data_IF_188047581977
#
_entry.id   IF_188047581977
#
_cell.length_a   1.000
_cell.length_b   1.000
_cell.length_c   1.000
_cell.angle_alpha   90.00
_cell.angle_beta   90.00
_cell.angle_gamma   90.00
#
_symmetry.space_group_name_H-M   'P 1'
#
loop_
_entity.id
_entity.type
_entity.pdbx_description
1 polymer ?
#
# COMPACT_ATOMS: atom_id res chain seq x y z
N UNK A 1 -26.64 0.37 -23.44
CA UNK A 1 -25.39 0.29 -23.22
C UNK A 1 -24.97 -0.47 -22.24
N UNK A 2 -25.18 -1.72 -22.36
CA UNK A 2 -24.98 -2.99 -21.44
C UNK A 2 -23.39 -2.56 -20.11
N UNK A 3 -23.14 -2.04 -19.75
CA UNK A 3 -21.71 -2.20 -19.12
C UNK A 3 -21.76 -3.21 -18.10
N UNK A 4 -21.18 -4.24 -18.54
CA UNK A 4 -21.09 -5.59 -17.17
C UNK A 4 -20.48 -4.96 -16.07
N UNK A 5 -19.94 -3.68 -15.64
CA UNK A 5 -18.97 -3.48 -14.73
C UNK A 5 -18.81 -1.75 -14.41
N UNK A 6 -19.30 -1.22 -13.35
CA UNK A 6 -19.26 -0.05 -13.45
C UNK A 6 -17.92 0.28 -12.57
N UNK A 7 -16.91 -0.75 -12.06
CA UNK A 7 -15.85 0.07 -11.57
C UNK A 7 -14.97 -1.17 -11.33
N UNK A 8 -13.26 -0.83 -11.51
CA UNK A 8 -12.18 -2.03 -10.93
C UNK A 8 -11.81 -1.33 -9.55
N UNK A 9 -11.71 -2.74 -8.45
CA UNK A 9 -11.15 -1.69 -6.87
C UNK A 9 -10.04 -2.46 -6.81
N UNK A 10 -8.79 -2.01 -6.87
CA UNK A 10 -7.17 -2.33 -6.61
C UNK A 10 -7.17 -2.42 -5.01
N UNK A 11 -7.21 -3.23 -4.18
CA UNK A 11 -6.95 -3.64 -2.93
C UNK A 11 -5.34 -4.46 -2.68
N UNK A 12 -4.83 -3.58 -1.86
CA UNK A 12 -3.46 -3.91 -1.72
C UNK A 12 -3.53 -3.68 0.03
N UNK A 13 -2.43 -4.41 0.80
CA UNK A 13 -2.05 -4.32 1.78
C UNK A 13 -1.32 -2.93 2.03
N UNK A 14 -0.92 -1.99 1.46
CA UNK A 14 -0.16 -0.46 1.61
C UNK A 14 0.89 -0.32 2.30
N UNK A 15 1.14 0.74 2.52
CA UNK A 15 2.11 0.94 3.61
C UNK A 15 2.33 2.04 4.26
N UNK A 16 3.78 2.99 4.94
CA UNK A 16 3.72 4.06 5.00
C UNK A 16 4.34 5.03 4.04
N UNK A 17 3.69 6.01 4.14
CA UNK A 17 4.10 7.05 2.62
C UNK A 17 5.33 7.98 2.72
N UNK A 18 5.94 7.98 3.92
CA UNK A 18 6.94 8.97 5.00
C UNK A 18 7.37 8.25 6.58
N UNK A 19 7.99 8.80 6.86
CA UNK A 19 8.75 8.39 8.58
C UNK A 19 7.44 8.50 9.63
N UNK A 20 6.77 9.73 9.47
CA UNK A 20 5.71 9.90 10.35
C UNK A 20 4.46 8.95 10.46
N UNK A 21 3.99 7.82 9.17
CA UNK A 21 3.49 6.90 8.92
C UNK A 21 4.11 5.70 9.27
N UNK A 22 5.20 5.55 9.54
CA UNK A 22 5.88 3.94 9.96
C UNK A 22 5.38 3.50 11.07
N UNK A 23 5.49 4.09 12.26
CA UNK A 23 5.01 3.47 13.61
C UNK A 23 3.41 3.60 13.61
N UNK A 24 2.85 4.49 13.57
CA UNK A 24 1.20 4.27 13.15
C UNK A 24 0.98 3.05 11.60
N UNK A 25 1.49 2.83 10.94
CA UNK A 25 1.43 1.91 10.25
C UNK A 25 1.57 0.36 10.79
N UNK A 26 2.99 0.50 11.77
CA UNK A 26 2.97 -0.69 12.52
C UNK A 26 2.27 -1.15 13.44
N UNK A 27 1.75 -0.20 14.48
CA UNK A 27 0.62 0.21 15.63
C UNK A 27 -0.65 -0.99 15.04
N UNK A 28 -1.07 -0.47 13.35
CA UNK A 28 -2.34 -0.90 13.04
C UNK A 28 -2.17 -2.41 12.61
N UNK A 29 -0.80 -3.01 11.86
CA UNK A 29 -1.01 -4.01 11.02
C UNK A 29 -0.61 -5.19 13.05
N UNK A 30 -0.36 -4.75 14.38
CA UNK A 30 0.17 -5.46 15.22
C UNK A 30 -1.27 -5.30 16.58
N UNK A 31 -2.09 -4.54 15.89
CA UNK A 31 -3.66 -4.68 17.01
C UNK A 31 -4.13 -5.75 16.78
N UNK A 32 -3.97 -5.87 18.38
CA UNK A 32 -4.77 -7.15 18.75
C UNK A 32 -3.55 -8.17 19.05
N UNK A 33 -2.03 -8.04 19.06
CA UNK A 33 -1.51 -9.02 18.71
C UNK A 33 0.16 -8.31 20.15
N UNK A 34 0.27 -9.34 20.89
CA UNK A 34 1.31 -9.04 21.72
C UNK A 34 2.82 -8.90 21.31
N UNK A 35 2.81 -7.83 20.37
CA UNK A 35 4.53 -7.48 20.19
C UNK A 35 4.90 -6.80 20.70
N UNK A 36 6.40 -7.26 21.72
CA UNK A 36 7.37 -6.04 22.27
C UNK A 36 7.56 -4.87 20.75
N UNK A 37 7.59 -3.53 21.95
CA UNK A 37 8.05 -2.72 21.08
C UNK A 37 9.40 -2.40 20.80
N UNK A 38 10.00 -3.17 20.88
CA UNK A 38 11.48 -3.48 20.18
C UNK A 38 11.50 -3.96 19.32
N UNK A 39 10.74 -5.24 18.99
CA UNK A 39 10.63 -5.39 17.97
C UNK A 39 10.01 -4.80 16.93
N UNK A 40 9.36 -3.74 17.29
CA UNK A 40 8.25 -2.86 16.32
C UNK A 40 9.14 -1.97 15.72
N UNK A 41 10.58 -1.57 16.98
CA UNK A 41 11.65 -0.31 15.73
C UNK A 41 12.41 -1.14 15.64
N UNK A 42 13.01 -2.51 15.86
CA UNK A 42 13.40 -3.02 15.15
C UNK A 42 13.15 -3.72 13.26
N UNK A 43 11.74 -3.50 13.13
CA UNK A 43 11.32 -3.32 11.89
C UNK A 43 11.32 -1.98 11.31
N UNK A 44 10.91 -1.14 12.09
CA UNK A 44 11.10 0.00 11.83
C UNK A 44 12.53 0.55 10.94
N UNK A 45 13.15 0.26 11.37
CA UNK A 45 14.92 0.14 10.98
C UNK A 45 14.72 0.11 8.97
N UNK A 46 13.84 -0.98 9.13
CA UNK A 46 13.96 -1.53 7.54
C UNK A 46 13.42 -0.43 6.45
N UNK A 47 12.30 0.56 7.17
CA UNK A 47 11.78 1.87 6.53
C UNK A 47 12.71 2.62 6.53
N UNK A 48 13.53 2.97 7.26
CA UNK A 48 14.33 4.60 7.00
C UNK A 48 15.25 4.22 6.16
N UNK A 49 15.54 2.75 5.53
CA UNK A 49 16.48 2.54 4.56
C UNK A 49 15.95 3.37 3.18
N UNK A 50 14.59 3.39 3.25
CA UNK A 50 13.54 3.87 1.87
C UNK A 50 13.42 5.46 2.32
N UNK A 51 13.84 6.29 3.61
CA UNK A 51 12.98 7.24 3.92
C UNK A 51 11.73 7.05 4.69
N UNK A 52 11.55 6.02 4.92
CA UNK A 52 9.82 5.91 5.53
C UNK A 52 8.96 5.41 4.65
N UNK A 53 9.14 5.43 3.28
CA UNK A 53 8.04 5.20 2.04
C UNK A 53 8.34 3.31 1.76
N UNK A 54 7.00 2.96 1.86
CA UNK A 54 6.90 1.78 1.20
C UNK A 54 6.86 1.57 -0.45
N UNK A 55 8.00 0.79 -0.82
CA UNK A 55 7.75 0.99 -2.71
C UNK A 55 6.40 0.31 -3.17
N UNK A 56 5.69 -0.48 -2.31
CA UNK A 56 4.22 -1.23 -2.67
C UNK A 56 2.98 0.21 -3.11
N UNK A 57 3.06 1.46 -2.54
CA UNK A 57 2.45 2.42 -2.88
C UNK A 57 2.74 2.83 -4.46
N UNK A 58 3.69 3.26 -4.46
CA UNK A 58 4.03 3.49 -5.91
C UNK A 58 3.93 2.44 -7.06
N UNK A 59 4.04 1.52 -6.67
CA UNK A 59 3.73 0.22 -7.60
C UNK A 59 2.66 0.37 -7.73
N UNK A 60 1.37 -0.02 -6.85
CA UNK A 60 0.55 0.10 -7.19
C UNK A 60 -0.53 1.56 -8.23
N UNK A 61 0.13 2.52 -7.74
CA UNK A 61 -0.36 3.66 -8.34
C UNK A 61 -0.21 3.40 -10.11
N UNK A 62 1.30 2.83 -10.01
CA UNK A 62 1.59 2.51 -11.67
C UNK A 62 0.81 1.25 -12.34
N UNK A 63 0.26 0.07 -11.83
CA UNK A 63 -0.90 -0.73 -12.02
C UNK A 63 -2.15 0.20 -11.80
N UNK A 64 -2.43 0.74 -10.98
CA UNK A 64 -3.64 1.59 -11.27
C UNK A 64 -4.00 2.23 -12.77
N UNK A 65 -2.95 3.18 -13.22
CA UNK A 65 -2.54 3.84 -14.05
C UNK A 65 -2.25 2.86 -15.87
N UNK A 66 -1.64 1.79 -15.64
CA UNK A 66 -1.15 0.93 -16.71
C UNK A 66 -2.83 0.25 -16.88
N UNK A 67 -3.70 -0.17 -15.81
CA UNK A 67 -5.13 -0.75 -16.04
C UNK A 67 -5.82 0.53 -16.45
N UNK A 68 -6.22 1.56 -16.06
CA UNK A 68 -6.71 2.48 -16.92
C UNK A 68 -6.54 3.37 -18.57
N UNK A 69 -5.20 2.66 -18.92
CA UNK A 69 -4.96 3.11 -20.34
C UNK A 69 -5.13 1.80 -21.00
N UNK A 70 -5.24 0.03 -20.27
CA UNK A 70 -5.75 -0.90 -20.96
C UNK A 70 -7.38 -0.57 -20.80
N UNK A 71 -7.92 -0.45 -20.44
CA UNK A 71 -9.19 -0.57 -20.17
C UNK A 71 -10.12 0.54 -20.75
N UNK A 72 -9.15 1.57 -20.86
CA UNK A 72 -9.95 2.73 -21.54
C UNK A 72 -9.36 2.14 -23.63
N UNK A 73 -8.56 1.73 -23.74
CA UNK A 73 -7.76 0.88 -25.22
C UNK A 73 -8.89 0.03 -25.13
N UNK A 74 -8.99 -1.63 -24.48
CA UNK A 74 -9.45 -2.49 -24.82
C UNK A 74 -10.72 -2.90 -23.67
N UNK A 75 -11.33 -1.92 -22.96
CA UNK A 75 -12.16 -2.33 -22.25
C UNK A 75 -13.42 -3.20 -22.70
N UNK A 76 -14.40 -3.07 -22.03
CA UNK A 76 -16.01 -4.09 -22.27
C UNK A 76 -16.65 -2.65 -23.12
#
# INVERSE_FOLDING_TARGET
MNQPYDALLVVSFGGPEGMDDVMPFLANVLRGRNVPEARMREVAHHYELFGGVSPINEQNRKLIAALQQELNANGP
#
